data_IF_312586180552
#
_entry.id   IF_312586180552
#
_cell.length_a   1.000
_cell.length_b   1.000
_cell.length_c   1.000
_cell.angle_alpha   90.00
_cell.angle_beta   90.00
_cell.angle_gamma   90.00
#
_symmetry.space_group_name_H-M   'P 1'
#
loop_
_entity.id
_entity.type
_entity.pdbx_description
1 polymer ?
#
# COMPACT_ATOMS: atom_id res chain seq x y z
N UNK A 1 -15.03 22.10 -3.74
CA UNK A 1 -14.29 20.97 -3.32
C UNK A 1 -12.63 21.87 -3.77
N UNK A 2 -11.81 21.33 -2.75
CA UNK A 2 -10.47 22.15 -2.65
C UNK A 2 -9.94 21.30 -4.03
N UNK A 3 -9.62 21.67 -4.92
CA UNK A 3 -9.06 21.14 -6.23
C UNK A 3 -7.51 21.24 -6.15
N UNK A 4 -7.16 21.37 -4.68
CA UNK A 4 -5.57 21.47 -5.00
C UNK A 4 -5.14 20.51 -3.21
N UNK A 5 -3.63 19.32 -3.49
CA UNK A 5 -3.65 18.87 -1.92
C UNK A 5 -1.62 19.20 -1.86
N UNK A 6 -1.39 18.34 -1.43
CA UNK A 6 0.03 18.41 -1.01
C UNK A 6 0.72 17.17 -0.67
N UNK A 7 1.69 17.04 -1.44
CA UNK A 7 2.49 15.71 -1.05
C UNK A 7 3.68 15.91 -0.61
N UNK A 8 3.60 15.78 0.97
CA UNK A 8 5.59 16.53 1.46
C UNK A 8 6.38 14.94 0.96
N UNK A 9 5.86 14.06 1.63
CA UNK A 9 6.61 12.89 2.13
C UNK A 9 6.27 11.52 0.71
N UNK A 10 7.44 10.82 0.55
CA UNK A 10 6.60 9.70 -0.17
C UNK A 10 8.11 8.44 0.01
N UNK A 11 7.74 7.28 0.23
CA UNK A 11 8.86 5.61 0.17
C UNK A 11 8.87 5.19 -0.65
N UNK A 12 9.27 4.77 -1.54
CA UNK A 12 9.37 3.56 -2.80
C UNK A 12 10.56 2.69 -2.07
N UNK A 13 9.81 1.72 -2.23
CA UNK A 13 10.82 0.21 -1.80
C UNK A 13 10.66 -0.84 -2.85
N UNK A 14 11.16 -1.36 -3.42
CA UNK A 14 11.43 -2.38 -4.65
C UNK A 14 12.22 -3.61 -4.23
N UNK A 15 12.06 -4.98 -4.55
CA UNK A 15 12.36 -5.91 -3.75
C UNK A 15 14.22 -5.88 -5.15
N UNK A 16 15.02 -6.17 -4.33
CA UNK A 16 16.40 -6.38 -5.38
C UNK A 16 17.32 -7.39 -4.97
N UNK A 17 17.88 -7.78 -5.64
CA UNK A 17 18.98 -9.35 -4.84
C UNK A 17 19.45 -9.09 -3.72
N UNK A 18 19.79 -8.11 -3.28
CA UNK A 18 20.72 -7.34 -1.99
C UNK A 18 19.38 -7.21 -0.55
N UNK A 19 18.28 -6.40 -1.50
CA UNK A 19 16.98 -6.27 -0.40
C UNK A 19 15.58 -7.36 -0.64
N UNK A 20 15.64 -8.32 0.35
CA UNK A 20 14.16 -8.79 -0.12
C UNK A 20 12.81 -8.34 0.96
N UNK A 21 13.34 -7.35 1.50
CA UNK A 21 12.33 -6.82 2.31
C UNK A 21 12.94 -5.47 3.13
N UNK A 22 12.32 -4.33 3.20
CA UNK A 22 12.33 -3.12 3.38
C UNK A 22 13.12 -3.62 5.26
N UNK A 23 13.33 -2.02 4.97
CA UNK A 23 13.93 -1.97 6.93
C UNK A 23 12.39 -1.81 7.69
N UNK A 24 12.28 -2.92 9.01
CA UNK A 24 11.51 -2.85 10.02
C UNK A 24 11.81 -3.15 10.99
N UNK A 25 13.10 -2.99 11.50
CA UNK A 25 13.88 -2.92 13.04
C UNK A 25 13.14 -2.60 13.73
N UNK A 26 12.19 -1.22 13.36
CA UNK A 26 11.08 -0.40 14.65
C UNK A 26 10.48 -1.35 15.21
N UNK A 27 10.07 -2.78 14.40
CA UNK A 27 8.89 -3.44 14.71
C UNK A 27 9.15 -4.37 15.92
N UNK A 28 8.44 -4.48 17.46
CA UNK A 28 9.43 -5.57 18.26
C UNK A 28 9.43 -7.29 17.35
N UNK A 29 10.49 -7.60 17.87
CA UNK A 29 10.59 -9.23 17.44
C UNK A 29 9.95 -10.39 17.48
N UNK A 30 9.21 -10.25 18.58
CA UNK A 30 7.91 -11.30 18.77
C UNK A 30 6.76 -10.82 17.80
N UNK A 31 6.73 -9.63 17.36
CA UNK A 31 5.76 -9.35 16.44
C UNK A 31 6.34 -9.90 15.12
N UNK A 32 7.09 -9.69 14.73
CA UNK A 32 8.08 -9.66 13.49
C UNK A 32 8.13 -10.94 12.87
N UNK A 33 8.27 -12.16 14.20
CA UNK A 33 8.68 -13.21 13.62
C UNK A 33 6.89 -13.80 13.30
N UNK A 34 5.68 -13.36 13.33
CA UNK A 34 4.35 -13.62 13.17
C UNK A 34 3.79 -13.04 11.90
N UNK A 35 4.36 -12.27 11.31
CA UNK A 35 4.14 -10.95 10.39
C UNK A 35 4.66 -11.84 8.99
N UNK A 36 3.51 -11.74 8.24
CA UNK A 36 3.56 -12.15 6.50
C UNK A 36 4.36 -11.21 5.97
N UNK A 37 4.91 -11.31 4.66
CA UNK A 37 5.57 -11.30 4.18
C UNK A 37 4.78 -9.17 3.11
N UNK A 38 3.79 -9.41 3.10
CA UNK A 38 2.96 -8.19 2.70
C UNK A 38 2.40 -7.49 4.09
N UNK A 39 2.48 -7.69 5.10
CA UNK A 39 2.49 -7.34 6.14
C UNK A 39 4.07 -6.53 6.82
N UNK A 40 4.89 -7.15 6.53
CA UNK A 40 6.69 -6.47 7.03
C UNK A 40 6.55 -5.38 5.56
N UNK A 41 6.71 -5.85 4.64
CA UNK A 41 6.15 -4.91 3.67
C UNK A 41 5.43 -3.41 3.67
N UNK A 42 4.15 -3.67 3.71
CA UNK A 42 3.86 -1.99 4.04
C UNK A 42 3.69 -1.80 5.61
N UNK A 43 3.87 -2.33 6.49
CA UNK A 43 4.14 -1.76 7.64
C UNK A 43 5.46 -1.17 7.99
N UNK A 44 6.30 -1.59 7.10
CA UNK A 44 8.29 -1.05 7.31
C UNK A 44 8.00 0.03 6.59
N UNK A 45 7.24 0.12 5.38
CA UNK A 45 7.48 1.72 4.85
C UNK A 45 6.62 2.72 5.24
N UNK A 46 5.74 2.33 5.72
CA UNK A 46 4.27 2.90 6.32
C UNK A 46 5.19 3.36 7.62
N UNK A 47 5.56 2.58 8.42
CA UNK A 47 7.07 3.00 9.53
C UNK A 47 7.81 4.09 9.50
N UNK A 48 8.27 4.19 8.28
CA UNK A 48 9.54 4.83 7.71
C UNK A 48 8.77 6.03 7.54
N UNK A 49 8.05 6.61 7.48
CA UNK A 49 6.66 7.85 6.82
C UNK A 49 6.56 8.07 8.46
N UNK A 50 5.92 7.40 8.89
CA UNK A 50 5.06 7.64 10.49
C UNK A 50 6.16 8.32 11.36
N UNK A 51 7.36 8.43 11.00
CA UNK A 51 8.43 9.18 12.22
C UNK A 51 7.91 10.32 12.82
N UNK A 52 7.20 9.67 14.06
CA UNK A 52 7.02 10.99 14.96
C UNK A 52 5.66 11.28 14.89
N UNK A 53 4.70 11.08 13.72
CA UNK A 53 3.64 11.67 13.51
C UNK A 53 2.21 10.08 13.75
N UNK A 54 1.42 10.33 15.04
CA UNK A 54 0.24 9.36 14.82
C UNK A 54 -1.05 10.12 14.24
N UNK A 55 -1.19 11.09 13.82
CA UNK A 55 -2.13 11.61 13.25
C UNK A 55 -2.49 11.95 11.65
N UNK A 56 -2.40 10.63 11.38
CA UNK A 56 -2.56 10.56 9.86
C UNK A 56 -4.36 9.29 10.06
N UNK A 57 -5.38 9.69 9.14
CA UNK A 57 -5.86 8.68 8.39
C UNK A 57 -5.17 7.59 7.23
N UNK A 58 -5.40 6.69 7.22
CA UNK A 58 -4.53 5.72 6.44
C UNK A 58 -5.25 4.80 5.80
N UNK A 59 -5.33 4.36 4.26
CA UNK A 59 -5.27 3.71 3.44
C UNK A 59 -4.10 2.67 3.00
N UNK A 60 -4.37 1.52 3.20
CA UNK A 60 -3.54 0.39 2.88
C UNK A 60 -4.19 -0.17 1.68
N UNK A 61 -3.17 -0.50 0.69
CA UNK A 61 -4.00 -1.13 -0.79
C UNK A 61 -3.04 -2.22 -1.28
N UNK A 62 -3.74 -2.96 -1.84
CA UNK A 62 -2.79 -3.96 -2.09
C UNK A 62 -3.83 -5.24 -3.32
N UNK A 63 -3.52 -5.40 -4.06
CA UNK A 63 -4.11 -6.10 -5.22
C UNK A 63 -4.59 -7.94 -4.47
N UNK A 64 -3.98 -8.35 -4.22
CA UNK A 64 -4.04 -9.85 -3.33
C UNK A 64 -4.28 -9.73 -2.35
N UNK A 65 -3.71 -8.89 -0.94
CA UNK A 65 -3.50 -8.65 0.49
C UNK A 65 -2.97 -10.07 0.24
N UNK A 66 -3.10 -10.57 1.51
CA UNK A 66 -2.40 -12.02 2.51
C UNK A 66 -2.80 -13.06 1.64
N UNK A 67 -1.93 -12.87 0.67
CA UNK A 67 -2.46 -14.16 -0.42
C UNK A 67 -1.14 -15.03 -0.13
N UNK A 68 -0.08 -15.15 0.34
CA UNK A 68 1.05 -16.15 0.46
C UNK A 68 0.52 -16.25 1.72
N UNK A 69 -0.03 -15.66 2.99
CA UNK A 69 -0.93 -16.68 3.86
C UNK A 69 -1.85 -17.09 3.78
N UNK A 70 -2.41 -16.80 2.94
CA UNK A 70 -4.03 -17.77 2.79
C UNK A 70 -3.69 -19.15 2.07
N UNK A 71 -2.69 -19.22 1.01
CA UNK A 71 -1.96 -20.27 0.24
C UNK A 71 -1.42 -21.25 1.23
N UNK A 72 -0.56 -20.42 2.36
CA UNK A 72 0.26 -21.47 3.38
C UNK A 72 -1.18 -21.87 4.44
N UNK A 73 -1.78 -21.43 4.64
CA UNK A 73 -2.93 -21.97 5.06
C UNK A 73 -3.84 -23.45 4.39
N UNK A 74 -4.35 -22.94 3.29
CA UNK A 74 -5.01 -23.96 1.96
C UNK A 74 -3.93 -24.96 2.38
N UNK A 75 -2.63 -24.97 2.28
CA UNK A 75 -1.63 -25.98 2.55
C UNK A 75 -1.79 -26.66 3.38
N UNK A 76 -1.76 -26.14 4.84
CA UNK A 76 -1.84 -26.51 6.09
C UNK A 76 -3.18 -27.86 6.50
N UNK A 77 -4.25 -26.85 5.70
CA UNK A 77 -5.28 -27.55 6.07
C UNK A 77 -5.54 -29.00 5.07
N UNK A 78 -5.01 -28.77 4.50
CA UNK A 78 -5.01 -30.04 3.41
C UNK A 78 -4.12 -31.26 3.84
N UNK A 79 -2.63 -30.80 4.10
CA UNK A 79 -1.91 -31.68 4.92
C UNK A 79 -2.03 -32.79 6.36
N UNK A 80 -2.75 -31.72 7.01
CA UNK A 80 -2.86 -31.59 8.51
C UNK A 80 -3.88 -31.86 9.31
N UNK A 81 -5.01 -31.31 8.17
CA UNK A 81 -6.93 -31.51 8.58
C UNK A 81 -6.73 -30.21 9.96
N UNK A 82 -5.96 -29.59 9.81
CA UNK A 82 -6.02 -28.44 10.86
C UNK A 82 -5.41 -26.96 10.13
N UNK A 83 -5.61 -25.78 10.64
CA UNK A 83 -5.55 -24.61 10.92
C UNK A 83 -5.42 -23.51 12.28
N UNK A 84 -4.29 -22.98 11.95
CA UNK A 84 -3.68 -21.98 13.08
C UNK A 84 -4.94 -21.10 12.96
N UNK A 85 -5.44 -20.84 14.53
CA UNK A 85 -6.62 -19.79 14.43
C UNK A 85 -5.95 -18.29 14.39
N UNK A 86 -4.37 -17.97 15.11
CA UNK A 86 -3.99 -17.23 14.84
C UNK A 86 -3.84 -16.53 13.06
N UNK A 87 -3.12 -17.61 12.56
CA UNK A 87 -2.68 -17.17 11.07
C UNK A 87 -3.94 -17.43 10.51
N UNK A 88 -5.04 -17.44 10.10
CA UNK A 88 -6.51 -17.34 10.10
C UNK A 88 -6.51 -15.96 10.35
N UNK A 89 -6.86 -15.96 11.60
CA UNK A 89 -7.07 -14.09 11.86
C UNK A 89 -6.17 -13.14 10.91
N UNK A 90 -5.27 -13.77 10.72
CA UNK A 90 -4.04 -12.55 10.37
C UNK A 90 -4.14 -12.79 8.47
N UNK A 91 -4.62 -13.61 7.91
CA UNK A 91 -4.99 -13.87 6.76
C UNK A 91 -5.75 -13.06 5.82
N UNK A 92 -6.48 -11.92 6.65
CA UNK A 92 -7.81 -11.08 6.01
C UNK A 92 -6.82 -9.81 5.76
N UNK A 93 -7.66 -9.06 4.33
CA UNK A 93 -6.98 -8.15 3.60
C UNK A 93 -6.10 -6.77 4.82
N UNK A 94 -7.05 -6.85 5.46
CA UNK A 94 -6.79 -5.31 6.45
C UNK A 94 -5.57 -5.79 7.79
N UNK A 95 -5.25 -6.63 7.43
CA UNK A 95 -4.01 -7.52 8.92
C UNK A 95 -2.68 -5.89 8.91
N UNK A 96 -2.33 -6.14 7.86
CA UNK A 96 -1.24 -4.45 7.42
C UNK A 96 -1.65 -3.52 8.18
N UNK A 97 -3.07 -3.43 7.99
CA UNK A 97 -3.28 -1.62 8.74
C UNK A 97 -3.82 -1.65 9.88
N UNK A 98 -4.37 -2.95 10.22
CA UNK A 98 -4.72 -2.99 11.82
C UNK A 98 -3.22 -3.59 12.49
N UNK A 99 -2.52 -3.90 12.22
CA UNK A 99 -1.25 -4.04 12.63
C UNK A 99 -0.45 -2.64 13.08
N UNK A 100 -0.34 -1.95 11.75
CA UNK A 100 0.02 -0.50 11.93
C UNK A 100 -0.41 0.54 13.45
N UNK A 101 -2.20 0.26 12.94
CA UNK A 101 -2.68 1.23 13.85
C UNK A 101 -1.87 0.70 15.34
N UNK A 102 -1.71 -0.68 15.93
CA UNK A 102 -1.52 -1.16 16.75
C UNK A 102 -0.16 -0.62 17.29
N UNK A 103 0.87 -1.18 16.15
CA UNK A 103 2.40 -0.58 16.66
C UNK A 103 2.41 0.87 16.82
N UNK A 104 1.82 1.79 16.21
CA UNK A 104 1.76 3.31 16.16
C UNK A 104 0.83 4.18 17.48
N UNK A 105 0.05 3.25 17.54
CA UNK A 105 -1.23 3.44 18.59
C UNK A 105 -2.10 4.93 18.11
N UNK A 106 -2.11 4.85 16.48
CA UNK A 106 -2.57 5.21 15.72
C UNK A 106 -4.48 4.90 15.51
N UNK A 107 -4.92 5.84 16.57
CA UNK A 107 -6.51 5.73 16.81
C UNK A 107 -7.49 6.31 16.01
N UNK A 108 -6.73 6.90 14.61
CA UNK A 108 -7.50 7.36 13.44
C UNK A 108 -8.30 6.13 12.49
N UNK A 109 -9.26 6.50 11.50
CA UNK A 109 -9.19 5.65 10.93
C UNK A 109 -8.55 5.24 9.87
N UNK A 110 -8.50 3.83 9.53
CA UNK A 110 -8.01 3.21 8.25
C UNK A 110 -9.18 2.46 7.92
N UNK A 111 -8.22 2.29 6.00
CA UNK A 111 -9.44 1.53 5.26
C UNK A 111 -8.31 0.82 4.78
N UNK A 112 -8.80 -0.37 3.78
CA UNK A 112 -7.66 -1.27 3.02
C UNK A 112 -8.90 -1.92 2.04
N UNK A 113 -8.07 -1.40 0.71
CA UNK A 113 -8.34 -1.30 -0.81
C UNK A 113 -8.22 -2.45 -1.34
N UNK A 114 -8.70 -3.45 -2.26
CA UNK A 114 -8.33 -4.08 -3.28
C UNK A 114 -9.61 -3.96 -4.56
N UNK A 115 -8.86 -3.29 -5.87
CA UNK A 115 -9.09 -3.45 -7.04
C UNK A 115 -8.87 -3.74 -8.04
N UNK A 116 -8.37 -4.96 -8.09
CA UNK A 116 -7.83 -5.35 -9.11
C UNK A 116 -6.66 -4.54 -9.52
N UNK A 117 -6.73 -4.03 -11.04
CA UNK A 117 -5.41 -3.37 -11.39
C UNK A 117 -5.48 -2.02 -11.15
N UNK A 118 -6.39 -1.55 -10.77
CA UNK A 118 -6.74 -0.08 -10.17
C UNK A 118 -6.89 -0.15 -9.04
N UNK A 119 -6.06 -0.79 -8.55
CA UNK A 119 -5.85 -0.80 -6.81
C UNK A 119 -5.74 0.85 -6.40
N UNK A 120 -4.39 0.77 -6.71
CA UNK A 120 -3.80 2.27 -6.72
C UNK A 120 -4.70 3.41 -7.14
N UNK A 121 -5.18 3.13 -7.75
CA UNK A 121 -5.80 4.23 -8.59
C UNK A 121 -6.97 4.47 -7.30
N UNK A 122 -7.94 3.55 -7.10
CA UNK A 122 -8.68 3.75 -6.13
C UNK A 122 -7.95 4.26 -4.56
N UNK A 123 -7.08 4.07 -4.23
CA UNK A 123 -6.86 4.19 -3.07
C UNK A 123 -6.43 5.79 -2.73
N UNK A 124 -5.62 6.20 -3.92
CA UNK A 124 -5.69 7.46 -4.31
C UNK A 124 -7.12 7.98 -3.76
N UNK A 125 -7.82 7.52 -5.31
CA UNK A 125 -9.37 8.19 -5.01
C UNK A 125 -9.73 8.57 -3.69
N UNK A 126 -9.61 7.47 -2.47
CA UNK A 126 -10.14 7.13 -1.58
C UNK A 126 -9.69 8.61 -0.76
N UNK A 127 -8.16 8.64 -0.61
CA UNK A 127 -7.44 9.34 0.02
C UNK A 127 -7.98 11.16 -1.03
N UNK A 128 -8.07 11.36 -1.83
CA UNK A 128 -8.68 12.70 -2.38
C UNK A 128 -10.20 13.03 -1.24
N UNK A 129 -10.85 11.89 -1.35
CA UNK A 129 -12.00 11.79 -0.39
C UNK A 129 -12.18 12.03 1.17
N UNK A 130 -11.01 12.06 1.46
CA UNK A 130 -10.81 12.27 3.02
C UNK A 130 -10.42 14.26 3.28
N UNK A 131 -11.13 14.32 4.71
CA UNK A 131 -11.32 15.95 4.91
C UNK A 131 -10.00 16.19 5.31
N UNK A 132 -9.03 14.88 6.10
CA UNK A 132 -7.73 14.76 7.19
C UNK A 132 -6.67 14.47 6.12
N UNK A 133 -5.52 15.01 6.35
CA UNK A 133 -4.40 14.21 6.20
C UNK A 133 -4.41 12.92 5.99
N UNK A 134 -3.80 12.22 4.77
CA UNK A 134 -3.94 10.55 4.73
C UNK A 134 -2.43 10.65 4.20
N UNK A 135 -2.19 8.99 4.62
CA UNK A 135 -1.04 8.02 4.08
C UNK A 135 -1.43 6.50 3.53
N UNK A 136 -1.10 6.95 2.20
CA UNK A 136 -1.55 5.77 1.34
C UNK A 136 -0.38 5.14 1.42
N UNK A 137 -0.83 3.30 1.52
CA UNK A 137 0.45 2.28 1.45
C UNK A 137 -0.07 1.43 0.31
N UNK A 138 0.60 1.14 -0.80
CA UNK A 138 0.11 0.50 -2.02
C UNK A 138 1.46 -0.51 -1.82
N UNK A 139 0.91 -1.68 -1.47
CA UNK A 139 1.86 -2.80 -1.45
C UNK A 139 1.54 -4.26 -1.85
N UNK A 140 3.02 -5.01 -2.36
CA UNK A 140 2.58 -6.34 -3.25
C UNK A 140 3.86 -6.93 -2.84
N UNK A 141 3.54 -8.54 -2.45
CA UNK A 141 4.19 -9.35 -2.26
C UNK A 141 4.81 -10.15 -3.76
N UNK A 142 6.04 -10.91 -3.45
CA UNK A 142 6.36 -11.68 -4.91
C UNK A 142 5.23 -12.98 -5.01
N UNK A 143 4.61 -13.25 -6.13
CA UNK A 143 3.92 -13.35 -6.30
C UNK A 143 4.13 -14.98 -6.22
N UNK A 144 3.08 -16.29 -5.41
CA UNK A 144 3.51 -17.38 -5.40
C UNK A 144 3.50 -18.50 -7.06
N UNK A 145 4.72 -19.11 -6.99
CA UNK A 145 5.06 -19.39 -8.66
C UNK A 145 3.99 -20.13 -9.15
N UNK A 146 2.73 -21.16 -8.25
CA UNK A 146 1.62 -21.74 -8.70
C UNK A 146 0.71 -21.11 -9.52
N UNK A 147 0.96 -19.50 -8.94
CA UNK A 147 -0.50 -18.60 -9.93
C UNK A 147 0.32 -18.08 -11.02
N UNK A 148 1.67 -18.09 -11.54
CA UNK A 148 2.55 -17.84 -12.36
C UNK A 148 1.66 -17.60 -14.13
N UNK A 149 1.12 -18.74 -14.06
CA UNK A 149 0.18 -19.30 -15.39
C UNK A 149 -0.72 -18.35 -15.67
N UNK A 150 -1.43 -17.64 -14.13
CA UNK A 150 -2.47 -17.28 -14.59
C UNK A 150 -2.48 -15.00 -13.94
N UNK A 151 -1.12 -15.18 -14.44
CA UNK A 151 -1.04 -13.73 -14.23
C UNK A 151 -0.30 -13.42 -15.36
N UNK A 152 -1.02 -12.19 -15.70
CA UNK A 152 -0.58 -11.43 -17.12
C UNK A 152 1.17 -11.05 -16.70
N UNK A 153 1.89 -10.64 -15.67
CA UNK A 153 3.03 -10.27 -15.67
C UNK A 153 3.80 -10.62 -14.02
N UNK A 154 4.44 -11.38 -13.48
CA UNK A 154 5.49 -12.03 -12.84
C UNK A 154 6.07 -10.39 -11.72
N UNK A 155 5.32 -9.91 -10.47
CA UNK A 155 5.34 -8.77 -9.70
C UNK A 155 6.40 -9.51 -8.83
N UNK A 156 7.52 -8.74 -8.68
CA UNK A 156 8.35 -8.86 -7.72
C UNK A 156 7.96 -7.72 -6.50
N UNK A 157 7.91 -8.48 -5.44
CA UNK A 157 7.59 -7.33 -4.26
C UNK A 157 8.04 -5.92 -4.19
N UNK A 158 7.12 -4.90 -3.91
CA UNK A 158 7.32 -3.62 -4.08
C UNK A 158 6.13 -3.13 -2.71
N UNK A 159 6.70 -1.73 -2.35
CA UNK A 159 5.89 -0.93 -1.25
C UNK A 159 6.16 0.52 -1.83
N UNK A 160 5.47 1.73 -1.85
CA UNK A 160 4.64 3.01 -1.75
C UNK A 160 4.16 3.38 -0.72
N UNK A 161 4.21 4.38 0.27
CA UNK A 161 3.99 4.89 1.00
C UNK A 161 4.34 6.34 0.41
N UNK A 162 2.41 7.26 0.52
CA UNK A 162 2.58 8.57 0.52
C UNK A 162 1.65 9.23 0.78
N UNK A 163 2.44 10.51 1.84
CA UNK A 163 1.35 11.19 2.22
C UNK A 163 0.55 12.28 1.06
N UNK A 164 -0.56 12.29 1.64
CA UNK A 164 -1.70 13.80 1.14
C UNK A 164 -2.07 14.55 2.23
N UNK A 165 -1.88 15.43 2.21
CA UNK A 165 -1.76 16.66 3.20
C UNK A 165 -2.86 17.75 2.22
N UNK A 166 -3.93 18.34 3.09
CA UNK A 166 -4.46 19.66 2.78
C UNK A 166 -3.68 20.94 3.04
N UNK A 167 -2.46 21.04 3.33
CA UNK A 167 -1.26 22.05 3.45
C UNK A 167 -0.46 21.28 3.46
N UNK A 168 0.70 21.89 2.90
CA UNK A 168 2.03 21.77 2.69
C UNK A 168 2.76 22.55 1.53
N UNK A 169 4.10 21.93 1.12
CA UNK A 169 4.82 22.74 0.15
C UNK A 169 5.12 22.06 -1.30
N UNK A 170 4.25 21.04 -1.28
CA UNK A 170 4.64 20.80 -3.13
C UNK A 170 2.79 20.35 -3.46
N UNK A 171 2.59 21.63 -3.54
CA UNK A 171 0.51 21.60 -4.63
C UNK A 171 0.80 20.76 -5.61
N UNK A 172 -0.31 19.95 -5.39
CA UNK A 172 -0.89 19.22 -6.97
C UNK A 172 -2.09 20.02 -6.62
N UNK A 173 -2.20 20.31 -8.23
CA UNK A 173 -3.64 20.41 -8.72
C UNK A 173 -4.24 19.14 -9.31
N UNK A 174 -6.02 19.03 -8.63
CA UNK A 174 -6.73 17.49 -8.99
C UNK A 174 -7.52 18.11 -9.85
N UNK A 175 -7.53 17.64 -10.87
CA UNK A 175 -8.71 17.85 -12.02
C UNK A 175 -9.48 16.34 -12.11
N UNK A 176 -10.57 16.54 -12.97
CA UNK A 176 -11.70 15.39 -13.67
C UNK A 176 -10.36 14.41 -14.47
N UNK A 177 -10.70 13.32 -14.64
CA UNK A 177 -9.67 12.25 -15.11
C UNK A 177 -10.29 12.21 -16.46
N UNK A 178 -9.98 11.33 -17.22
CA UNK A 178 -9.93 11.13 -18.72
C UNK A 178 -10.37 9.41 -18.66
N UNK A 179 -11.90 9.20 -18.87
CA UNK A 179 -12.03 7.89 -19.16
C UNK A 179 -11.50 7.12 -20.18
N UNK A 180 -10.96 7.75 -21.34
CA UNK A 180 -10.03 6.66 -22.34
C UNK A 180 -8.54 6.88 -21.57
N UNK A 181 -8.27 7.14 -20.26
CA UNK A 181 -6.99 6.87 -19.41
C UNK A 181 -6.43 5.34 -19.61
N UNK A 182 -5.24 4.85 -19.60
CA UNK A 182 -5.05 3.69 -18.96
C UNK A 182 -5.02 3.42 -17.16
N UNK A 183 -4.49 2.00 -17.01
CA UNK A 183 -4.44 1.89 -15.60
C UNK A 183 -3.49 2.66 -15.19
N UNK A 184 -3.59 3.09 -13.86
CA UNK A 184 -2.48 3.50 -13.38
C UNK A 184 -1.32 2.55 -12.92
N UNK A 185 0.03 2.58 -13.53
CA UNK A 185 0.89 2.03 -12.38
C UNK A 185 2.16 2.09 -11.92
N UNK A 186 2.57 1.54 -10.78
CA UNK A 186 3.27 1.99 -9.91
C UNK A 186 4.59 2.55 -10.57
N UNK A 187 4.92 2.27 -11.63
CA UNK A 187 6.53 3.06 -12.25
C UNK A 187 5.12 4.19 -12.46
N UNK A 188 4.22 4.84 -12.90
CA UNK A 188 4.05 5.83 -13.26
C UNK A 188 4.02 6.96 -12.38
N UNK A 189 2.98 6.13 -11.56
CA UNK A 189 3.07 7.01 -10.00
C UNK A 189 4.25 7.63 -9.68
N UNK A 190 5.44 6.56 -9.43
CA UNK A 190 6.67 6.69 -9.35
C UNK A 190 6.87 8.07 -9.68
N UNK A 191 7.17 7.65 -11.02
CA UNK A 191 7.50 8.92 -12.27
C UNK A 191 6.93 10.21 -11.78
N UNK A 192 6.00 10.45 -11.65
CA UNK A 192 5.40 11.67 -11.06
C UNK A 192 5.68 12.09 -9.43
N UNK A 193 5.99 11.28 -8.86
CA UNK A 193 6.24 11.76 -7.33
C UNK A 193 7.69 12.09 -7.15
N UNK A 194 8.53 11.64 -8.21
CA UNK A 194 10.26 11.98 -8.38
C UNK A 194 10.17 12.81 -9.21
N UNK A 195 8.57 13.62 -10.18
CA UNK A 195 9.12 15.28 -10.81
C UNK A 195 9.68 14.39 -11.87
N UNK A 196 9.47 13.25 -12.83
CA UNK A 196 10.04 12.82 -14.05
C UNK A 196 9.15 13.51 -15.23
N UNK A 197 7.98 13.36 -14.68
CA UNK A 197 6.57 13.80 -15.19
C UNK A 197 5.56 14.98 -14.39
N UNK A 198 4.80 15.53 -14.79
CA UNK A 198 4.52 16.55 -14.76
C UNK A 198 2.89 16.18 -14.37
N UNK A 199 2.84 15.55 -14.99
CA UNK A 199 1.04 15.36 -14.94
C UNK A 199 0.84 13.50 -14.49
N UNK A 200 -0.16 12.90 -14.04
CA UNK A 200 -0.67 11.83 -13.79
C UNK A 200 -2.08 11.39 -13.99
N UNK A 201 -2.64 11.19 -15.66
CA UNK A 201 -4.45 10.85 -15.95
C UNK A 201 -4.44 9.86 -15.32
N UNK A 202 -5.69 9.11 -14.44
CA UNK A 202 -6.37 8.35 -14.65
C UNK A 202 -7.50 8.23 -15.32
N UNK A 203 -8.73 7.17 -14.78
CA UNK A 203 -10.06 7.25 -15.77
C UNK A 203 -10.88 8.66 -14.21
N UNK A 204 -10.35 8.12 -13.15
CA UNK A 204 -11.49 9.26 -12.28
C UNK A 204 -10.44 10.31 -11.50
N UNK A 205 -9.55 10.48 -12.03
CA UNK A 205 -8.85 12.35 -11.59
C UNK A 205 -7.55 12.50 -12.28
N UNK A 206 -6.94 13.29 -12.64
CA UNK A 206 -5.56 14.05 -13.01
C UNK A 206 -5.32 14.42 -11.81
N UNK A 207 -3.82 14.10 -11.62
CA UNK A 207 -2.85 15.30 -10.60
C UNK A 207 -1.81 15.50 -11.63
N UNK A 208 -1.69 16.99 -11.45
CA UNK A 208 -0.76 18.01 -11.86
C UNK A 208 -0.02 18.74 -10.53
N UNK A 209 0.98 18.61 -11.20
CA UNK A 209 2.18 19.42 -10.64
C UNK A 209 1.89 20.95 -10.55
N UNK A 210 1.82 21.37 -9.38
CA UNK A 210 1.97 23.44 -9.92
C UNK A 210 2.91 24.03 -10.45
#
# INVERSE_FOLDING_TARGET
MNNKIYIDDFIIWQESADEKLPDFSFIPSMVRRRMSNIEKIAVGIAGKIAQGSQDYTTVFASKFGEWGQTIQLIKQFFEEHEMSPAGFSNSVHNAAAGLFSLLTKNTNSYTSIAAGDNTLEMAILKALMETRDVMVVFAGEHNPDMYAPLLDTPHNAFGLAVTIKKHGKRGIKITKGNCNAGILTLETMVDFLRGRTNCVTTKSWTMQND
#
